data_IF_833323804279
#
_entry.id   IF_833323804279
#
_cell.length_a   1.000
_cell.length_b   1.000
_cell.length_c   1.000
_cell.angle_alpha   90.00
_cell.angle_beta   90.00
_cell.angle_gamma   90.00
#
_symmetry.space_group_name_H-M   'P 1'
#
loop_
_entity.id
_entity.type
_entity.pdbx_description
1 polymer ?
#
# COMPACT_ATOMS: atom_id res chain seq x y z
N UNK A 1 2.45 -14.99 -9.80
CA UNK A 1 1.81 -15.34 -9.24
C UNK A 1 0.81 -14.20 -9.28
N UNK A 2 -0.98 -14.44 -9.20
CA UNK A 2 -1.82 -13.79 -9.90
C UNK A 2 -2.37 -13.38 -8.24
N UNK A 3 -2.24 -13.27 -7.31
CA UNK A 3 -2.90 -12.55 -6.33
C UNK A 3 -3.22 -10.88 -6.66
N UNK A 4 -4.04 -10.36 -6.47
CA UNK A 4 -4.12 -8.98 -6.20
C UNK A 4 -3.23 -8.17 -5.77
N UNK A 5 -2.87 -6.95 -6.15
CA UNK A 5 -1.77 -6.54 -5.45
C UNK A 5 -2.25 -5.02 -4.22
N UNK A 6 -3.92 -5.52 -4.61
CA UNK A 6 -4.97 -3.87 -3.96
C UNK A 6 -5.73 -5.18 -3.74
N UNK A 7 -6.07 -4.75 -2.55
CA UNK A 7 -7.22 -5.06 -1.45
C UNK A 7 -8.30 -4.11 -1.11
N UNK A 8 -10.07 -3.98 -0.27
CA UNK A 8 -10.33 -3.53 -0.08
C UNK A 8 -10.99 -3.75 1.42
N UNK A 9 -10.24 -3.57 2.82
CA UNK A 9 -11.13 -4.18 4.11
C UNK A 9 -12.34 -4.06 3.63
N UNK A 10 -13.32 -5.14 4.24
CA UNK A 10 -14.90 -4.93 4.15
C UNK A 10 -15.22 -6.10 2.88
N UNK A 11 -14.52 -5.71 2.00
CA UNK A 11 -14.87 -6.77 0.39
C UNK A 11 -15.03 -7.91 0.36
N UNK A 12 -15.76 -9.11 -0.64
CA UNK A 12 -15.18 -10.21 -0.26
C UNK A 12 -14.53 -10.45 -1.60
N UNK A 13 -13.53 -10.98 -1.11
CA UNK A 13 -11.86 -11.49 -2.21
C UNK A 13 -12.24 -12.70 -2.55
N UNK A 14 -11.65 -13.10 -3.85
CA UNK A 14 -11.53 -14.48 -4.37
C UNK A 14 -10.87 -14.09 -5.44
N UNK A 15 -9.60 -15.43 -5.83
CA UNK A 15 -8.60 -15.42 -7.01
C UNK A 15 -8.07 -16.79 -7.13
N UNK A 16 -7.69 -17.13 -8.00
CA UNK A 16 -7.01 -18.58 -8.30
C UNK A 16 -5.89 -18.70 -8.57
N UNK A 17 -4.93 -19.49 -8.14
CA UNK A 17 -3.72 -19.81 -8.03
C UNK A 17 -3.40 -21.37 -9.16
N UNK A 18 -2.67 -21.21 -10.38
CA UNK A 18 -2.37 -22.32 -11.17
C UNK A 18 -0.85 -22.74 -10.61
N UNK A 19 -0.56 -23.78 -9.80
CA UNK A 19 0.78 -24.04 -9.52
C UNK A 19 1.04 -25.93 -10.15
N UNK A 20 1.20 -25.87 -11.77
CA UNK A 20 1.55 -27.17 -11.94
C UNK A 20 2.66 -28.23 -11.41
N UNK A 21 3.22 -27.86 -10.96
CA UNK A 21 4.81 -28.04 -10.13
C UNK A 21 4.18 -28.73 -8.57
N UNK A 22 2.85 -28.02 -8.26
CA UNK A 22 2.23 -28.05 -6.82
C UNK A 22 1.03 -28.21 -6.65
N UNK A 23 0.27 -29.55 -7.35
CA UNK A 23 -1.21 -29.09 -7.20
C UNK A 23 -1.91 -29.18 -6.41
N UNK A 24 -2.86 -28.82 -5.88
CA UNK A 24 -4.07 -28.95 -4.75
C UNK A 24 -4.39 -30.47 -4.59
N UNK A 25 -4.18 -31.16 -5.67
CA UNK A 25 -5.36 -32.46 -5.48
C UNK A 25 -4.10 -33.47 -5.06
N UNK A 26 -2.67 -33.13 -5.78
CA UNK A 26 -1.29 -34.03 -4.78
C UNK A 26 -1.36 -33.64 -3.45
N UNK A 27 -1.69 -32.97 -2.58
CA UNK A 27 -1.98 -32.93 -1.35
C UNK A 27 -1.23 -31.51 -0.78
N UNK A 28 -0.88 -30.90 -1.96
CA UNK A 28 0.23 -29.04 -1.81
C UNK A 28 -1.23 -28.58 -1.51
N UNK A 29 -1.05 -27.33 -0.05
CA UNK A 29 -1.28 -26.69 0.46
C UNK A 29 -0.78 -24.95 0.06
N UNK A 30 -1.48 -24.19 -0.36
CA UNK A 30 -1.23 -22.97 -0.80
C UNK A 30 -1.75 -22.13 0.30
N UNK A 31 -0.57 -21.15 0.95
CA UNK A 31 -0.76 -20.31 1.98
C UNK A 31 -0.45 -19.02 2.00
N UNK A 32 -0.74 -18.25 2.57
CA UNK A 32 -0.01 -16.83 2.24
C UNK A 32 -0.32 -16.33 3.89
N UNK A 33 0.70 -15.72 4.51
CA UNK A 33 0.78 -14.34 5.25
C UNK A 33 0.67 -13.15 4.89
N UNK A 34 0.00 -12.55 5.13
CA UNK A 34 -0.10 -11.20 5.26
C UNK A 34 0.36 -10.34 6.38
N UNK A 35 1.44 -9.46 6.42
CA UNK A 35 2.52 -8.68 7.61
C UNK A 35 2.56 -7.61 6.85
N UNK A 36 1.76 -6.54 8.40
CA UNK A 36 1.81 -5.04 8.21
C UNK A 36 3.00 -4.73 9.11
N UNK A 37 3.28 -3.88 8.56
CA UNK A 37 4.43 -2.93 9.30
C UNK A 37 4.35 -3.05 10.98
N UNK A 38 3.35 -2.93 11.17
CA UNK A 38 3.05 -3.00 12.90
C UNK A 38 1.44 -3.52 13.05
N UNK A 39 1.00 -4.58 14.02
CA UNK A 39 0.02 -5.35 14.50
C UNK A 39 0.33 -6.52 13.92
N UNK A 40 -0.84 -7.35 14.31
CA UNK A 40 -0.45 -8.78 13.85
C UNK A 40 -0.89 -8.94 12.58
N UNK A 41 -0.11 -9.96 12.38
CA UNK A 41 0.20 -11.00 10.79
C UNK A 41 -1.49 -11.73 10.71
N UNK A 42 -2.07 -11.76 9.46
CA UNK A 42 -3.01 -12.48 8.95
C UNK A 42 -2.69 -13.81 8.16
N UNK A 43 -2.91 -14.95 8.61
CA UNK A 43 -2.58 -16.06 8.18
C UNK A 43 -4.44 -16.36 7.04
N UNK A 44 -3.76 -16.88 5.46
CA UNK A 44 -4.50 -16.61 4.33
C UNK A 44 -4.76 -18.23 3.65
N UNK A 45 -5.68 -19.39 3.90
CA UNK A 45 -5.16 -20.70 3.40
C UNK A 45 -6.44 -20.25 2.08
N UNK A 46 -5.72 -21.13 0.69
CA UNK A 46 -6.55 -21.60 -0.49
C UNK A 46 -6.78 -22.70 -0.28
N UNK A 47 -8.34 -22.76 -0.77
CA UNK A 47 -8.97 -24.54 -0.22
C UNK A 47 -8.31 -24.51 -2.11
N UNK A 48 -8.74 -26.44 -2.48
CA UNK A 48 -8.49 -26.79 -3.12
C UNK A 48 -9.31 -26.68 -4.08
N UNK A 49 -9.24 -26.44 -6.08
CA UNK A 49 -9.92 -26.31 -6.83
C UNK A 49 -9.47 -26.91 -8.28
N UNK A 50 -9.81 -28.61 -8.06
CA UNK A 50 -9.13 -29.24 -8.73
C UNK A 50 -7.69 -29.25 -8.39
N UNK A 51 -6.82 -29.15 -9.22
CA UNK A 51 -5.35 -28.92 -9.52
C UNK A 51 -4.79 -27.34 -9.28
N UNK A 52 -5.99 -26.85 -8.98
CA UNK A 52 -5.39 -25.12 -8.99
C UNK A 52 -5.83 -24.95 -7.13
N UNK A 53 -5.54 -23.54 -6.79
CA UNK A 53 -5.81 -23.12 -5.06
C UNK A 53 -6.38 -22.22 -5.60
N UNK A 54 -7.67 -22.10 -4.71
CA UNK A 54 -8.73 -20.86 -4.49
C UNK A 54 -8.69 -20.16 -3.60
N UNK A 55 -8.16 -19.12 -3.22
CA UNK A 55 -8.54 -18.03 -2.66
C UNK A 55 -9.73 -17.65 -2.30
N UNK A 56 -10.70 -17.93 -1.39
CA UNK A 56 -11.94 -17.23 -1.27
C UNK A 56 -12.61 -16.74 0.03
N UNK A 57 -12.05 -15.40 0.54
CA UNK A 57 -12.53 -14.61 1.62
C UNK A 57 -13.74 -14.26 1.43
N UNK A 58 -14.49 -14.30 2.69
CA UNK A 58 -15.76 -13.44 2.96
C UNK A 58 -15.37 -11.97 3.73
N UNK A 59 -16.21 -10.84 3.22
CA UNK A 59 -16.20 -9.49 3.73
C UNK A 59 -16.46 -10.03 5.14
N UNK A 60 -16.42 -10.47 6.12
CA UNK A 60 -16.33 -10.56 7.63
C UNK A 60 -15.15 -10.45 7.97
N UNK A 61 -14.50 -11.47 6.68
CA UNK A 61 -13.03 -12.15 7.70
C UNK A 61 -11.88 -11.01 7.10
N UNK A 62 -12.12 -10.05 5.84
CA UNK A 62 -10.88 -9.16 5.82
C UNK A 62 -11.91 -7.68 6.04
N UNK A 63 -13.24 -7.65 7.11
CA UNK A 63 -13.51 -6.31 7.46
C UNK A 63 -12.40 -5.51 8.66
N UNK A 64 -11.94 -6.30 9.16
CA UNK A 64 -10.99 -5.94 10.51
C UNK A 64 -9.31 -5.76 9.53
N UNK A 65 -9.05 -6.41 8.35
CA UNK A 65 -7.96 -5.79 8.04
C UNK A 65 -7.25 -4.54 7.54
N UNK A 66 -6.18 -4.21 8.50
CA UNK A 66 -5.67 -2.51 8.88
C UNK A 66 -5.61 -1.64 7.60
N UNK A 67 -5.66 -0.83 6.76
CA UNK A 67 -5.84 -0.03 5.62
C UNK A 67 -3.77 0.63 5.59
N UNK A 68 -3.77 0.31 4.90
CA UNK A 68 -2.23 0.72 4.41
C UNK A 68 -1.62 -0.40 3.79
N UNK A 69 -0.32 0.07 3.49
CA UNK A 69 0.61 -1.14 2.88
C UNK A 69 0.83 -2.15 4.07
N UNK A 70 1.31 -3.03 2.64
CA UNK A 70 1.35 -4.86 4.29
C UNK A 70 2.07 -5.52 2.83
N UNK A 71 2.68 -6.55 3.68
CA UNK A 71 3.36 -7.51 2.49
C UNK A 71 2.78 -9.14 2.63
N UNK A 72 2.95 -9.01 1.32
CA UNK A 72 1.93 -10.74 1.51
C UNK A 72 3.08 -11.54 0.51
N UNK A 73 3.12 -12.28 1.43
CA UNK A 73 4.30 -13.91 1.23
C UNK A 73 3.58 -14.97 0.71
N UNK A 74 3.63 -15.66 0.16
CA UNK A 74 3.63 -16.63 -0.32
C UNK A 74 3.99 -18.09 -0.19
N UNK A 75 3.66 -18.88 0.37
CA UNK A 75 3.96 -20.34 0.47
C UNK A 75 3.17 -21.45 0.53
N UNK A 76 3.86 -22.40 0.05
CA UNK A 76 3.47 -23.91 -0.35
C UNK A 76 3.72 -24.77 0.46
N UNK A 77 2.87 -25.63 1.35
CA UNK A 77 3.32 -27.02 2.25
C UNK A 77 2.96 -28.44 1.66
N UNK A 78 3.29 -29.37 2.12
CA UNK A 78 2.91 -30.87 1.84
C UNK A 78 3.43 -31.46 3.35
N UNK A 79 3.13 -32.11 4.07
CA UNK A 79 3.38 -33.13 4.99
C UNK A 79 4.43 -31.81 5.97
N UNK A 80 5.97 -32.14 6.04
CA UNK A 80 7.00 -31.14 6.78
C UNK A 80 7.91 -30.45 6.23
N UNK A 81 7.52 -30.30 4.44
CA UNK A 81 7.78 -29.43 3.64
C UNK A 81 7.24 -28.60 3.39
N UNK A 82 7.96 -26.94 3.33
CA UNK A 82 7.29 -26.02 3.32
C UNK A 82 8.29 -25.00 2.07
N UNK A 83 7.92 -24.25 1.30
CA UNK A 83 8.59 -23.93 0.25
C UNK A 83 7.82 -22.38 -0.04
N UNK A 84 8.79 -21.26 0.09
CA UNK A 84 8.13 -19.93 -0.38
C UNK A 84 7.85 -19.67 -1.83
N UNK A 85 7.30 -19.33 -2.12
CA UNK A 85 7.11 -19.02 -3.62
C UNK A 85 7.46 -17.61 -4.03
N UNK A 86 6.64 -16.80 -3.46
CA UNK A 86 6.91 -15.21 -3.33
C UNK A 86 6.50 -14.60 -2.55
N UNK A 87 7.12 -13.03 -2.66
CA UNK A 87 6.47 -12.10 -1.52
C UNK A 87 6.41 -10.86 -2.44
N UNK A 88 5.20 -10.31 -2.03
CA UNK A 88 5.11 -8.73 -2.49
C UNK A 88 4.59 -7.92 -1.56
N UNK A 89 4.94 -6.32 -1.63
CA UNK A 89 3.99 -5.38 -1.42
C UNK A 89 2.74 -5.04 -1.68
N UNK A 90 1.34 -5.35 -1.50
CA UNK A 90 -0.17 -5.26 -1.65
C UNK A 90 -0.45 -4.20 -0.76
N UNK A 91 -1.51 -3.28 -1.45
CA UNK A 91 -2.23 -2.36 -0.83
C UNK A 91 -3.52 -2.86 0.19
N UNK A 92 -3.81 -2.51 1.14
CA UNK A 92 -5.09 -2.79 2.10
C UNK A 92 -6.10 -0.89 1.57
N UNK A 93 -7.29 -0.92 1.32
CA UNK A 93 -7.82 -0.10 0.79
C UNK A 93 -8.83 0.24 2.30
N UNK A 94 -9.10 1.29 3.17
CA UNK A 94 -10.31 1.59 4.12
C UNK A 94 -11.49 0.72 3.90
N UNK A 95 -12.03 0.04 4.51
CA UNK A 95 -13.49 -0.63 4.67
C UNK A 95 -14.70 0.78 4.69
N UNK A 96 -14.52 0.36 3.63
CA UNK A 96 -16.47 1.89 3.13
C UNK A 96 -17.68 1.46 3.88
N UNK A 97 -17.66 0.15 4.22
CA UNK A 97 -19.16 -0.14 4.70
C UNK A 97 -19.16 0.54 6.32
N UNK A 98 -17.99 0.55 6.65
CA UNK A 98 -17.80 1.49 8.30
C UNK A 98 -17.21 3.00 7.97
N UNK A 99 -16.65 3.19 6.91
CA UNK A 99 -16.18 4.70 7.03
C UNK A 99 -17.03 5.68 7.09
N UNK A 100 -16.34 6.70 8.40
CA UNK A 100 -17.35 7.26 8.43
C UNK A 100 -17.00 8.74 7.74
N UNK A 101 -15.21 8.85 7.86
CA UNK A 101 -14.87 10.20 6.66
C UNK A 101 -13.72 9.15 5.95
N UNK A 102 -13.74 9.28 4.93
CA UNK A 102 -12.93 8.68 3.85
C UNK A 102 -11.72 9.88 3.69
N UNK A 103 -10.54 9.73 3.11
CA UNK A 103 -9.94 10.53 2.36
C UNK A 103 -9.86 9.79 1.09
N UNK A 104 -9.95 10.05 0.06
CA UNK A 104 -10.11 9.62 -1.25
C UNK A 104 -8.53 9.86 -1.73
N UNK A 105 -7.74 10.70 -1.51
CA UNK A 105 -6.54 11.16 -2.06
C UNK A 105 -5.68 10.05 -2.11
N UNK A 106 -4.80 9.99 -3.26
CA UNK A 106 -3.76 8.68 -3.11
C UNK A 106 -3.06 9.00 -1.99
N UNK A 107 -1.84 7.73 -1.43
CA UNK A 107 -0.91 7.72 -0.55
C UNK A 107 -0.01 8.87 -1.16
N UNK A 108 0.45 9.41 -2.50
CA UNK A 108 1.29 10.34 -2.78
C UNK A 108 0.84 11.86 -2.49
N UNK A 109 -0.47 12.23 -2.76
CA UNK A 109 -1.04 13.07 -2.36
C UNK A 109 -1.40 13.71 -1.14
N UNK A 110 -1.72 12.46 0.13
CA UNK A 110 -1.50 12.51 1.41
C UNK A 110 -0.27 13.12 2.11
N UNK A 111 1.05 12.56 1.58
CA UNK A 111 2.20 12.56 1.55
C UNK A 111 2.49 13.74 1.48
N UNK A 112 2.44 14.33 0.32
CA UNK A 112 2.49 15.97 -0.65
C UNK A 112 2.01 16.91 0.94
N UNK A 113 0.54 16.53 0.86
CA UNK A 113 -0.10 17.44 1.99
C UNK A 113 0.66 17.52 3.63
N UNK A 114 1.12 16.41 3.78
CA UNK A 114 1.41 16.32 4.61
C UNK A 114 3.07 16.87 5.18
N UNK A 115 3.77 17.05 4.29
CA UNK A 115 5.28 17.70 3.47
C UNK A 115 4.68 19.15 4.14
N UNK A 116 3.88 19.44 2.98
CA UNK A 116 3.66 20.87 2.93
C UNK A 116 2.82 21.36 4.05
N UNK A 117 2.15 20.98 5.23
CA UNK A 117 1.65 21.06 6.11
C UNK A 117 3.31 21.39 7.43
N UNK A 118 3.77 20.20 6.95
CA UNK A 118 5.36 20.25 7.58
C UNK A 118 6.36 20.86 7.63
N UNK A 119 6.23 22.09 6.14
CA UNK A 119 7.25 22.79 5.77
C UNK A 119 6.32 24.22 6.45
N UNK A 120 4.93 24.30 6.40
CA UNK A 120 4.39 25.33 6.77
C UNK A 120 4.59 25.75 8.24
N UNK A 121 5.03 24.62 8.99
CA UNK A 121 4.51 24.84 10.53
C UNK A 121 6.05 24.69 10.80
N UNK A 122 7.13 24.48 10.03
CA UNK A 122 8.59 24.79 10.42
C UNK A 122 8.97 26.34 10.24
N UNK A 123 8.00 27.10 9.01
CA UNK A 123 8.43 28.23 8.80
C UNK A 123 7.87 29.17 9.64
N UNK A 124 6.68 28.72 10.65
CA UNK A 124 6.09 29.45 11.31
C UNK A 124 6.90 29.29 12.98
N UNK A 125 7.34 28.25 12.60
CA UNK A 125 8.31 28.13 14.37
C UNK A 125 9.38 29.17 14.92
N UNK A 126 9.29 29.98 13.45
CA UNK A 126 11.10 30.46 13.73
C UNK A 126 12.09 29.57 14.05
N UNK A 127 12.25 28.32 13.73
CA UNK A 127 13.60 27.54 13.91
C UNK A 127 13.91 27.90 12.55
N UNK A 128 13.41 28.52 11.21
CA UNK A 128 13.72 28.29 9.82
C UNK A 128 14.95 28.95 9.46
N UNK A 129 15.48 29.60 10.66
CA UNK A 129 17.08 30.05 10.40
C UNK A 129 17.87 29.54 11.39
N UNK A 130 17.35 28.55 11.96
CA UNK A 130 18.63 27.55 12.96
C UNK A 130 19.05 26.48 12.37
N UNK A 131 20.80 26.64 11.79
CA UNK A 131 21.06 25.74 11.36
C UNK A 131 21.88 24.52 12.18
N UNK A 132 22.25 24.65 13.44
CA UNK A 132 23.07 23.81 13.96
C UNK A 132 23.06 24.74 15.26
N UNK A 133 22.63 24.21 16.89
CA UNK A 133 23.41 24.43 17.93
C UNK A 133 23.73 23.41 19.27
N UNK A 134 24.95 24.13 19.95
CA UNK A 134 25.25 23.63 20.32
C UNK A 134 25.16 23.70 21.71
N UNK A 135 24.83 22.61 22.60
CA UNK A 135 24.26 23.11 24.12
C UNK A 135 25.17 21.77 25.29
N UNK A 136 26.15 22.55 25.87
CA UNK A 136 26.97 21.37 26.45
C UNK A 136 27.02 20.28 26.16
N UNK A 137 28.10 20.74 24.76
CA UNK A 137 28.19 19.49 24.12
C UNK A 137 27.61 18.57 23.63
N UNK A 138 26.44 18.81 23.26
CA UNK A 138 25.58 18.34 22.25
C UNK A 138 25.14 19.28 21.31
N UNK A 139 25.59 18.28 20.24
CA UNK A 139 25.08 18.67 18.90
C UNK A 139 24.09 18.43 18.15
N UNK A 140 23.19 19.83 17.79
CA UNK A 140 21.72 19.17 16.84
C UNK A 140 21.89 19.85 15.85
N UNK A 141 22.00 19.25 14.84
CA UNK A 141 21.70 19.54 13.11
C UNK A 141 20.44 19.09 12.82
N UNK A 142 19.66 20.45 12.04
CA UNK A 142 18.42 20.62 11.63
C UNK A 142 18.52 20.04 10.14
N UNK A 143 17.72 19.68 9.30
CA UNK A 143 17.41 18.99 7.79
C UNK A 143 17.06 20.81 7.64
N UNK A 144 18.32 20.76 6.16
CA UNK A 144 17.94 21.84 5.39
C UNK A 144 16.14 22.88 4.87
N UNK A 145 16.41 23.95 4.45
CA UNK A 145 15.03 24.26 4.00
C UNK A 145 15.01 23.31 2.68
N UNK A 146 16.16 23.38 2.06
CA UNK A 146 16.39 22.77 0.82
C UNK A 146 16.05 21.39 0.84
N UNK A 147 16.14 20.64 1.91
CA UNK A 147 15.99 19.04 1.72
C UNK A 147 14.65 18.65 1.95
N UNK A 148 13.62 19.83 2.58
CA UNK A 148 12.40 19.94 2.68
C UNK A 148 11.49 19.98 1.00
N UNK A 149 12.09 21.09 0.58
CA UNK A 149 11.46 21.32 -0.84
C UNK A 149 11.82 20.59 -1.90
N UNK A 150 13.32 19.71 -1.38
CA UNK A 150 13.54 18.57 -2.60
C UNK A 150 12.61 17.39 -2.35
N UNK A 151 11.76 17.01 -1.24
CA UNK A 151 10.91 16.34 -1.32
C UNK A 151 9.50 16.77 -1.23
N UNK A 152 9.26 17.40 -1.57
CA UNK A 152 7.86 18.42 -1.77
C UNK A 152 8.08 18.19 -3.54
N UNK A 153 8.86 18.47 -4.16
CA UNK A 153 8.96 18.86 -5.76
C UNK A 153 9.03 17.15 -5.89
N UNK A 154 9.25 16.10 -5.18
CA UNK A 154 9.62 14.62 -5.63
C UNK A 154 7.86 14.27 -5.63
N UNK A 155 7.36 14.45 -3.96
CA UNK A 155 6.10 14.19 -3.94
C UNK A 155 5.20 14.94 -4.87
N UNK A 156 5.55 15.98 -5.44
CA UNK A 156 4.22 16.77 -6.73
C UNK A 156 4.57 15.90 -8.17
N UNK A 157 5.49 15.91 -8.54
CA UNK A 157 5.78 14.83 -9.95
C UNK A 157 5.41 13.52 -9.73
N UNK A 158 4.87 12.76 -8.52
CA UNK A 158 4.51 11.77 -8.04
C UNK A 158 2.95 11.79 -8.16
N UNK A 159 2.44 12.96 -7.60
CA UNK A 159 0.73 12.96 -8.06
C UNK A 159 0.41 13.35 -9.31
N UNK A 160 1.21 14.25 -9.71
CA UNK A 160 1.08 14.25 -11.11
C UNK A 160 0.82 13.37 -12.00
N UNK A 161 1.55 12.51 -11.88
CA UNK A 161 2.17 11.50 -12.90
C UNK A 161 0.50 10.24 -12.70
N UNK A 162 0.09 9.88 -11.09
CA UNK A 162 -0.52 9.43 -10.80
C UNK A 162 -2.17 10.10 -11.45
N UNK A 163 -1.77 11.52 -11.30
CA UNK A 163 -3.47 12.44 -12.27
C UNK A 163 -3.25 12.17 -13.76
N UNK A 164 -1.75 12.36 -14.13
CA UNK A 164 -2.03 11.85 -15.55
C UNK A 164 -2.23 10.74 -16.40
N UNK A 165 -2.18 9.24 -15.54
CA UNK A 165 -2.58 8.35 -15.63
C UNK A 165 -4.03 7.63 -15.74
N UNK A 166 -4.57 8.32 -14.05
CA UNK A 166 -6.33 8.81 -13.85
C UNK A 166 -7.06 9.47 -14.93
N UNK A 167 -6.42 10.15 -15.62
CA UNK A 167 -6.61 10.78 -16.98
C UNK A 167 -7.12 10.06 -18.39
N UNK A 168 -5.82 9.30 -18.31
CA UNK A 168 -5.94 8.05 -19.44
C UNK A 168 -6.59 7.34 -19.36
N UNK A 169 -6.84 7.11 -18.25
CA UNK A 169 -8.28 6.13 -17.91
C UNK A 169 -9.34 6.46 -18.11
N UNK A 170 -9.41 7.33 -17.70
CA UNK A 170 -10.77 8.10 -18.11
C UNK A 170 -11.20 8.77 -19.11
N UNK A 171 -10.39 8.38 -19.82
CA UNK A 171 -10.75 8.77 -21.36
C UNK A 171 -9.64 10.17 -22.02
N UNK A 172 -9.04 10.81 -20.85
CA UNK A 172 -8.99 11.93 -20.90
C UNK A 172 -7.35 11.88 -21.63
N UNK A 173 -6.46 13.14 -22.61
CA UNK A 173 -5.43 13.14 -22.25
C UNK A 173 -4.64 14.18 -21.90
N UNK A 174 -3.73 13.94 -21.25
CA UNK A 174 -3.67 14.41 -19.86
C UNK A 174 -2.78 16.10 -20.66
N UNK A 175 -3.55 17.30 -20.72
CA UNK A 175 -2.70 18.90 -21.20
C UNK A 175 -3.84 19.04 -22.03
N UNK A 176 -4.91 18.53 -22.45
CA UNK A 176 -6.09 18.80 -23.41
C UNK A 176 -6.95 19.81 -22.68
N UNK A 177 -7.50 20.71 -22.69
CA UNK A 177 -8.56 21.88 -22.41
C UNK A 177 -9.63 21.20 -23.22
N UNK A 178 -10.61 20.26 -22.77
CA UNK A 178 -11.95 19.90 -23.40
C UNK A 178 -12.82 21.18 -23.12
N UNK A 179 -13.32 22.19 -24.17
CA UNK A 179 -14.42 22.82 -24.10
C UNK A 179 -15.95 21.73 -24.39
N UNK A 180 -16.82 22.29 -23.32
CA UNK A 180 -17.90 21.91 -23.50
C UNK A 180 -18.77 22.50 -24.30
N UNK A 181 -19.79 22.64 -25.16
CA UNK A 181 -20.53 23.13 -25.89
C UNK A 181 -22.19 23.27 -24.64
#
# INVERSE_FOLDING_TARGET
MLAPTTFRAGDSISWIESLPAYPASAGWALKFRLIYQTGAAIDINAAADGDNHKVDLAATATAAWVAGSATLAAYIEKGTERITLASEIVTILPNLATATNLDSRSIAARSLADALAARAAYLASGKAHVAEYDIAGRVMKFRSVQDITDLIEQLQREVSRERAMQAVLDGGAPGRVQVRF
#
